data_IF_543458284333
#
_entry.id   IF_543458284333
#
_cell.length_a   1.000
_cell.length_b   1.000
_cell.length_c   1.000
_cell.angle_alpha   90.00
_cell.angle_beta   90.00
_cell.angle_gamma   90.00
#
_symmetry.space_group_name_H-M   'P 1'
#
loop_
_entity.id
_entity.type
_entity.pdbx_description
1 polymer ?
#
# COMPACT_ATOMS: atom_id res chain seq x y z
N UNK A 1 2.25 -5.86 21.21
CA UNK A 1 2.22 -6.11 19.94
C UNK A 1 3.19 -5.71 19.32
N UNK A 2 4.37 -6.64 18.82
CA UNK A 2 5.41 -6.52 17.53
C UNK A 2 5.33 -5.60 16.74
N UNK A 3 5.71 -4.73 15.99
CA UNK A 3 5.58 -3.63 14.98
C UNK A 3 4.95 -4.58 13.85
N UNK A 4 4.15 -4.39 12.68
CA UNK A 4 4.24 -5.00 11.82
C UNK A 4 5.70 -4.90 10.61
N UNK A 5 6.02 -6.29 10.16
CA UNK A 5 6.82 -5.83 9.26
C UNK A 5 6.60 -6.56 8.07
N UNK A 6 7.21 -5.92 7.05
CA UNK A 6 7.20 -6.25 5.59
C UNK A 6 8.75 -7.07 5.11
N UNK A 7 8.91 -7.75 5.16
CA UNK A 7 10.50 -8.50 4.73
C UNK A 7 10.56 -8.07 2.94
N UNK A 8 11.46 -8.06 2.95
CA UNK A 8 11.53 -7.00 1.13
C UNK A 8 13.07 -7.53 0.95
N UNK A 9 13.45 -8.35 -0.31
CA UNK A 9 14.42 -8.69 -0.39
C UNK A 9 14.75 -8.53 -2.02
N UNK A 10 14.27 -8.18 -2.78
CA UNK A 10 14.37 -8.24 -4.16
C UNK A 10 14.53 -6.55 -4.42
N UNK A 11 14.39 -5.49 -3.58
CA UNK A 11 14.42 -3.69 -3.66
C UNK A 11 12.81 -3.59 -4.22
N UNK A 12 12.34 -4.62 -4.85
CA UNK A 12 11.05 -4.06 -5.37
C UNK A 12 9.34 -4.27 -3.96
N UNK A 13 8.21 -3.27 -4.46
CA UNK A 13 7.47 -3.48 -3.32
C UNK A 13 6.31 -3.99 -4.63
N UNK A 14 5.46 -4.48 -3.97
CA UNK A 14 4.20 -4.97 -5.27
C UNK A 14 2.79 -4.62 -4.08
N UNK A 15 1.77 -4.74 -4.72
CA UNK A 15 0.61 -4.22 -4.21
C UNK A 15 -0.29 -5.76 -4.87
N UNK A 16 -1.44 -5.44 -4.70
CA UNK A 16 -3.02 -6.99 -5.21
C UNK A 16 -3.73 -7.12 -4.04
N UNK A 17 -4.72 -7.65 -5.13
CA UNK A 17 -6.11 -8.39 -4.52
C UNK A 17 -5.91 -9.23 -4.31
N UNK A 18 -6.03 -10.05 -3.08
CA UNK A 18 -5.17 -11.45 -2.82
C UNK A 18 -6.49 -12.75 -3.50
N UNK A 19 -7.58 -12.20 -3.61
CA UNK A 19 -8.91 -12.38 -4.21
C UNK A 19 -8.95 -12.76 -6.17
N UNK A 20 -7.54 -12.02 -6.78
CA UNK A 20 -7.68 -11.89 -7.52
C UNK A 20 -6.29 -11.26 -8.20
N UNK A 21 -5.61 -12.99 -8.80
CA UNK A 21 -4.26 -12.50 -8.83
C UNK A 21 -3.34 -11.65 -10.12
N UNK A 22 -4.40 -11.67 -11.51
CA UNK A 22 -4.05 -10.47 -12.30
C UNK A 22 -4.19 -8.84 -12.06
N UNK A 23 -4.43 -8.62 -10.34
CA UNK A 23 -4.44 -7.33 -9.87
C UNK A 23 -3.07 -7.02 -9.10
N UNK A 24 -1.76 -8.20 -9.50
CA UNK A 24 -0.88 -7.58 -9.47
C UNK A 24 -0.08 -6.80 -9.94
N UNK A 25 0.37 -5.50 -9.37
CA UNK A 25 1.24 -4.54 -10.16
C UNK A 25 2.66 -4.41 -8.79
N UNK A 26 3.37 -4.38 -9.98
CA UNK A 26 4.68 -3.51 -8.62
C UNK A 26 4.86 -1.97 -8.93
N UNK A 27 5.52 -1.40 -8.09
CA UNK A 27 5.81 0.03 -7.89
C UNK A 27 7.13 0.36 -8.66
N UNK A 28 7.01 0.90 -9.39
CA UNK A 28 8.53 1.63 -10.20
C UNK A 28 9.35 1.58 -9.55
N UNK A 29 9.48 2.50 -8.49
CA UNK A 29 10.57 2.98 -7.58
C UNK A 29 11.17 1.68 -6.51
N UNK A 30 12.10 1.36 -6.53
CA UNK A 30 13.17 0.30 -5.44
C UNK A 30 13.28 0.69 -4.39
N UNK A 31 12.95 0.19 -3.12
CA UNK A 31 12.46 0.59 -1.85
C UNK A 31 13.74 0.42 -0.91
N UNK A 32 14.72 -0.33 -1.74
CA UNK A 32 16.20 -0.91 -0.85
C UNK A 32 15.60 -2.58 -0.12
N UNK A 33 16.49 -3.53 0.03
CA UNK A 33 15.68 -4.45 0.83
C UNK A 33 15.81 -4.64 2.31
N UNK A 34 15.30 -5.16 3.03
CA UNK A 34 14.89 -5.04 4.54
C UNK A 34 13.70 -5.49 5.22
N UNK A 35 13.71 -5.48 6.18
CA UNK A 35 12.21 -5.56 7.20
C UNK A 35 11.75 -3.68 7.31
N UNK A 36 10.70 -3.88 6.45
CA UNK A 36 9.96 -2.47 6.76
C UNK A 36 8.94 -2.67 7.89
N UNK A 37 8.90 -1.38 8.51
CA UNK A 37 8.19 -1.02 9.36
C UNK A 37 6.64 -0.97 8.58
N UNK A 38 5.40 -1.33 8.91
CA UNK A 38 4.45 -0.84 8.34
C UNK A 38 3.31 -0.38 9.72
N UNK A 39 2.98 0.54 9.37
CA UNK A 39 1.91 1.34 10.44
C UNK A 39 0.53 1.46 9.45
N UNK A 40 -0.77 1.38 10.28
CA UNK A 40 -1.77 1.34 10.08
C UNK A 40 -2.32 2.68 10.73
N UNK A 41 -2.95 3.49 9.92
CA UNK A 41 -4.06 4.39 10.34
C UNK A 41 -5.54 4.15 10.22
N UNK A 42 -6.16 4.24 11.16
CA UNK A 42 -7.61 3.88 11.36
C UNK A 42 -8.34 5.58 11.61
N UNK A 43 -9.34 5.43 10.69
CA UNK A 43 -10.43 6.60 10.88
C UNK A 43 -11.41 5.51 11.34
N UNK A 44 -12.56 6.30 12.01
CA UNK A 44 -14.13 6.22 12.19
C UNK A 44 -14.76 6.58 10.64
N UNK A 45 -15.44 5.72 10.92
CA UNK A 45 -16.64 5.89 9.37
C UNK A 45 -17.98 6.40 10.09
N UNK A 46 -18.91 7.03 9.58
CA UNK A 46 -20.10 7.57 10.06
C UNK A 46 -21.13 6.63 10.76
N UNK A 47 -21.00 5.33 10.43
CA UNK A 47 -21.72 4.43 11.16
C UNK A 47 -20.79 3.70 12.86
N UNK A 48 -19.88 5.07 12.75
CA UNK A 48 -19.08 4.16 13.95
C UNK A 48 -18.19 3.25 14.03
N UNK A 49 -18.33 2.71 12.93
CA UNK A 49 -16.80 1.59 13.27
C UNK A 49 -15.67 1.88 12.32
N UNK A 50 -14.74 1.50 13.12
CA UNK A 50 -13.33 1.49 12.90
C UNK A 50 -12.97 1.02 11.70
N UNK A 51 -11.99 2.14 10.43
CA UNK A 51 -11.43 1.21 9.07
C UNK A 51 -10.44 1.47 9.19
N UNK A 52 -9.91 0.90 8.42
CA UNK A 52 -8.09 1.13 7.60
C UNK A 52 -8.29 2.55 6.61
N UNK A 53 -8.03 3.90 7.16
CA UNK A 53 -7.70 5.27 6.12
C UNK A 53 -6.57 4.88 5.25
N UNK A 54 -5.74 4.57 5.90
CA UNK A 54 -4.25 4.43 5.22
C UNK A 54 -3.11 3.41 5.84
N UNK A 55 -2.23 3.05 5.09
CA UNK A 55 -1.13 1.83 5.25
C UNK A 55 0.02 2.87 4.99
N UNK A 56 0.69 2.95 5.81
CA UNK A 56 2.60 3.68 6.01
C UNK A 56 3.32 2.37 5.86
N UNK A 57 4.69 2.93 4.94
CA UNK A 57 5.81 1.89 4.95
C UNK A 57 7.15 2.61 5.26
N UNK A 58 7.60 2.61 6.07
CA UNK A 58 8.83 3.24 6.10
C UNK A 58 9.80 2.20 5.55
N UNK A 59 10.56 2.77 4.36
CA UNK A 59 11.59 2.06 3.63
C UNK A 59 12.82 3.12 3.58
N UNK A 60 12.93 4.66 3.85
CA UNK A 60 14.08 4.99 4.08
C UNK A 60 14.14 5.84 5.07
N UNK A 61 15.25 6.33 5.18
CA UNK A 61 15.50 7.28 6.14
C UNK A 61 15.39 9.23 6.09
N UNK A 62 14.41 9.76 6.77
CA UNK A 62 14.15 11.18 6.79
C UNK A 62 15.19 11.62 6.61
N UNK A 63 15.43 12.79 6.01
CA UNK A 63 14.12 14.06 5.92
C UNK A 63 13.31 13.65 4.94
N UNK A 64 11.98 13.98 4.42
CA UNK A 64 11.32 13.97 3.52
C UNK A 64 10.84 15.47 2.84
N UNK A 65 11.33 15.69 1.29
CA UNK A 65 11.63 16.65 0.73
C UNK A 65 10.61 16.96 -0.36
N UNK A 66 9.58 16.30 -0.65
CA UNK A 66 8.79 15.72 -1.63
C UNK A 66 7.47 14.82 -1.43
N UNK A 67 6.28 15.09 -2.11
CA UNK A 67 5.21 13.37 -2.36
C UNK A 67 4.99 13.88 -3.40
N UNK A 68 5.30 12.18 -3.93
CA UNK A 68 4.61 11.82 -5.55
C UNK A 68 3.63 10.78 -5.97
N UNK A 69 3.14 10.69 -6.51
CA UNK A 69 2.25 9.18 -7.00
C UNK A 69 3.02 8.32 -7.09
N UNK A 70 2.47 7.16 -6.14
CA UNK A 70 3.36 5.82 -7.19
C UNK A 70 2.85 5.61 -7.81
N UNK A 71 3.58 5.29 -8.93
CA UNK A 71 2.83 4.07 -10.11
C UNK A 71 3.44 2.89 -10.04
N UNK A 72 2.99 2.28 -11.07
CA UNK A 72 3.40 0.87 -11.23
C UNK A 72 4.60 0.99 -12.53
N UNK A 73 5.54 -0.42 -12.49
CA UNK A 73 6.58 -0.26 -13.15
C UNK A 73 5.86 -0.84 -14.51
N UNK A 74 6.54 -0.35 -15.68
CA UNK A 74 5.95 -0.38 -16.94
C UNK A 74 4.61 0.27 -17.49
N UNK A 75 4.29 1.60 -16.76
CA UNK A 75 2.99 2.07 -16.77
C UNK A 75 3.39 3.26 -17.12
N UNK A 76 3.37 4.09 -17.73
CA UNK A 76 3.42 5.71 -18.26
C UNK A 76 3.18 6.71 -16.75
N UNK A 77 4.18 7.37 -15.92
CA UNK A 77 4.17 8.32 -15.03
C UNK A 77 2.58 8.63 -15.13
N UNK A 78 2.25 9.20 -14.21
CA UNK A 78 0.65 9.46 -14.33
C UNK A 78 1.14 10.58 -14.33
N UNK A 79 -0.27 11.64 -14.80
CA UNK A 79 -0.38 12.71 -14.85
C UNK A 79 -0.97 13.28 -13.33
N UNK A 80 -1.01 14.67 -12.97
CA UNK A 80 -1.53 14.56 -11.87
C UNK A 80 -2.89 15.05 -11.62
N UNK A 81 -3.37 14.44 -12.67
CA UNK A 81 -5.21 14.05 -13.06
C UNK A 81 -5.51 12.87 -12.85
N UNK A 82 -4.50 11.82 -13.14
CA UNK A 82 -4.36 10.37 -13.50
C UNK A 82 -3.92 9.42 -12.40
N UNK A 83 -4.22 9.68 -11.43
CA UNK A 83 -4.11 8.66 -10.02
C UNK A 83 -4.08 7.34 -10.54
N UNK A 84 -3.17 6.39 -10.54
CA UNK A 84 -3.17 4.58 -10.84
C UNK A 84 -3.96 4.67 -8.88
N UNK A 85 -4.64 3.71 -9.79
CA UNK A 85 -6.11 2.99 -8.49
C UNK A 85 -5.38 1.74 -8.43
N UNK A 86 -5.12 0.84 -7.14
CA UNK A 86 -5.39 -0.54 -6.82
C UNK A 86 -6.74 -0.36 -6.71
N UNK A 87 -8.14 -1.67 -7.10
CA UNK A 87 -8.64 -1.75 -7.09
C UNK A 87 -8.77 -3.42 -5.73
N UNK A 88 -9.65 -3.14 -4.58
CA UNK A 88 -9.95 -4.27 -3.69
C UNK A 88 -11.05 -4.97 -4.10
N UNK A 89 -11.53 -5.80 -4.56
CA UNK A 89 -12.74 -6.85 -4.57
C UNK A 89 -13.29 -7.98 -3.78
N UNK A 90 -12.08 -8.05 -3.36
CA UNK A 90 -12.07 -8.87 -1.95
C UNK A 90 -12.39 -8.88 -0.71
N UNK A 91 -12.34 -7.28 -0.50
CA UNK A 91 -12.21 -6.80 0.81
C UNK A 91 -10.87 -6.43 1.67
N UNK A 92 -9.69 -6.88 0.73
CA UNK A 92 -8.67 -7.53 1.21
C UNK A 92 -7.73 -6.63 -0.12
N UNK A 93 -6.52 -5.88 0.43
CA UNK A 93 -4.75 -5.72 -0.17
C UNK A 93 -4.02 -6.20 0.44
N UNK A 94 -2.88 -6.88 -0.32
CA UNK A 94 -1.61 -7.51 0.19
C UNK A 94 -0.75 -6.96 -0.36
N UNK A 95 0.07 -6.81 0.38
CA UNK A 95 1.69 -6.00 0.22
C UNK A 95 2.68 -7.48 0.00
N UNK A 96 3.76 -7.11 -0.88
CA UNK A 96 4.34 -8.61 -0.70
C UNK A 96 6.24 -7.99 -1.22
N UNK A 97 6.84 -8.48 -1.52
CA UNK A 97 8.35 -8.57 -2.37
C UNK A 97 8.49 -8.35 -3.90
N UNK A 98 8.14 -8.17 -4.48
CA UNK A 98 7.73 -7.43 -5.67
C UNK A 98 8.20 -8.46 -7.03
N UNK A 99 9.61 -9.30 -6.37
CA UNK A 99 10.29 -10.53 -6.94
C UNK A 99 9.06 -10.98 -8.02
N UNK A 100 9.73 -11.82 -9.12
CA UNK A 100 8.71 -13.19 -9.65
C UNK A 100 7.83 -12.96 -10.36
N UNK A 101 7.30 -11.75 -10.80
CA UNK A 101 5.94 -11.34 -11.24
C UNK A 101 4.86 -11.85 -10.22
N UNK A 102 3.69 -11.98 -10.85
CA UNK A 102 2.26 -12.28 -10.43
C UNK A 102 2.45 -14.07 -9.65
N UNK A 103 2.22 -14.25 -8.38
CA UNK A 103 2.12 -15.28 -7.92
C UNK A 103 0.86 -15.59 -7.53
N UNK A 104 0.47 -16.58 -7.60
CA UNK A 104 -0.90 -16.97 -7.49
C UNK A 104 -0.87 -16.71 -5.87
N UNK A 105 -1.81 -16.96 -5.20
CA UNK A 105 -2.55 -16.68 -3.90
C UNK A 105 -3.46 -17.27 -3.07
N UNK A 106 -3.26 -17.85 -1.82
CA UNK A 106 -4.26 -18.58 -1.13
C UNK A 106 -5.52 -17.85 -1.13
N UNK A 107 -6.35 -18.28 -1.52
CA UNK A 107 -7.78 -17.00 -1.02
C UNK A 107 -8.22 -16.87 0.41
N UNK A 108 -8.06 -15.20 0.71
CA UNK A 108 -8.78 -15.26 1.91
C UNK A 108 -10.00 -15.06 2.21
N UNK A 109 -10.27 -15.63 3.27
CA UNK A 109 -11.55 -15.26 3.40
C UNK A 109 -12.13 -13.57 3.81
N UNK A 110 -13.50 -13.48 3.70
CA UNK A 110 -13.68 -11.98 3.73
C UNK A 110 -13.38 -11.51 5.27
N UNK A 111 -13.28 -10.10 5.61
CA UNK A 111 -12.40 -9.87 6.67
C UNK A 111 -13.96 -9.19 7.08
N UNK A 112 -13.90 -9.27 8.72
CA UNK A 112 -14.90 -8.38 9.29
C UNK A 112 -14.39 -7.28 10.61
N UNK A 113 -12.96 -7.61 10.75
CA UNK A 113 -12.28 -6.70 11.93
C UNK A 113 -10.47 -5.91 10.67
N UNK A 114 -10.17 -5.09 11.88
CA UNK A 114 -8.78 -4.62 11.08
C UNK A 114 -7.33 -5.48 11.17
N UNK A 115 -7.58 -6.78 11.43
CA UNK A 115 -6.25 -7.35 11.86
C UNK A 115 -5.72 -7.77 10.34
N UNK A 116 -4.34 -7.66 10.32
CA UNK A 116 -3.74 -7.69 9.05
C UNK A 116 -3.50 -9.06 9.54
N UNK A 117 -2.72 -9.94 8.28
CA UNK A 117 -2.65 -11.24 8.19
C UNK A 117 -1.69 -11.58 7.27
N UNK A 118 -0.96 -12.62 7.63
CA UNK A 118 0.20 -13.05 6.88
C UNK A 118 -0.35 -13.54 5.62
N UNK A 119 -0.19 -13.51 4.24
CA UNK A 119 -1.17 -14.41 3.14
C UNK A 119 0.13 -15.19 2.55
N UNK A 120 0.14 -16.25 2.65
CA UNK A 120 0.70 -17.20 1.89
C UNK A 120 0.80 -17.18 0.67
N UNK A 121 1.93 -17.43 -0.41
CA UNK A 121 1.83 -17.36 -1.73
C UNK A 121 2.25 -18.25 -2.38
N UNK A 122 2.00 -19.23 -3.81
CA UNK A 122 2.19 -20.27 -4.50
C UNK A 122 3.70 -20.46 -4.23
N UNK A 123 4.30 -19.68 -4.54
CA UNK A 123 6.00 -19.96 -4.69
C UNK A 123 7.00 -19.68 -3.31
N UNK A 124 5.76 -19.96 -2.21
CA UNK A 124 6.81 -19.74 -1.20
C UNK A 124 7.13 -18.69 -0.11
N UNK A 125 6.68 -17.42 -1.32
CA UNK A 125 6.81 -16.06 -0.35
C UNK A 125 5.72 -16.28 0.45
N UNK A 126 5.64 -14.77 1.56
CA UNK A 126 4.59 -14.54 2.21
C UNK A 126 4.33 -13.04 1.73
N UNK A 127 2.76 -12.84 1.64
CA UNK A 127 2.26 -11.28 1.32
C UNK A 127 2.05 -11.26 3.04
N UNK A 128 1.44 -9.50 3.46
CA UNK A 128 1.21 -9.12 4.31
C UNK A 128 0.14 -8.21 3.23
N UNK A 129 -0.95 -8.84 4.39
CA UNK A 129 -2.95 -8.70 3.89
C UNK A 129 -3.35 -7.80 4.94
N UNK A 130 -4.34 -6.44 4.27
CA UNK A 130 -4.63 -5.78 5.33
C UNK A 130 -6.60 -5.52 5.10
N UNK A 131 -6.76 -5.70 5.82
CA UNK A 131 -8.41 -5.87 5.24
C UNK A 131 -8.76 -4.10 5.37
N UNK A 132 -9.48 -4.05 4.20
CA UNK A 132 -9.85 -2.18 3.77
C UNK A 132 -11.25 -2.22 3.21
N UNK A 133 -11.53 -3.44 2.81
CA UNK A 133 -13.12 -3.71 2.05
C UNK A 133 -12.87 -3.28 0.57
N UNK A 134 -14.02 -3.14 -0.13
CA UNK A 134 -13.88 -3.00 -1.18
C UNK A 134 -13.97 -1.81 -1.71
N UNK A 135 -13.57 -1.15 -3.15
CA UNK A 135 -12.86 0.23 -3.75
C UNK A 135 -11.71 0.23 -4.30
N UNK A 136 -11.45 1.61 -4.58
CA UNK A 136 -10.48 2.00 -5.16
C UNK A 136 -8.96 2.62 -4.33
N UNK A 137 -8.30 2.60 -4.64
CA UNK A 137 -7.12 2.86 -3.03
C UNK A 137 -5.99 3.72 -4.40
N UNK A 138 -5.28 4.85 -3.77
CA UNK A 138 -4.13 5.28 -4.42
C UNK A 138 -2.70 4.95 -3.34
N UNK A 139 -1.97 5.17 -4.10
CA UNK A 139 -0.69 5.16 -3.90
C UNK A 139 0.25 6.10 -3.98
N UNK A 140 1.12 6.61 -2.53
CA UNK A 140 2.29 7.71 -2.76
C UNK A 140 3.58 7.29 -1.99
N UNK A 141 4.31 8.29 -2.79
CA UNK A 141 5.62 7.82 -2.42
C UNK A 141 6.02 9.29 -1.46
N UNK A 142 6.50 9.06 -0.33
CA UNK A 142 7.25 10.66 0.00
C UNK A 142 8.95 10.21 -0.41
N UNK A 143 9.69 11.20 -1.03
CA UNK A 143 10.59 11.24 -1.55
C UNK A 143 11.70 11.69 -0.75
N UNK A 144 12.54 11.59 -1.04
CA UNK A 144 14.06 12.56 -0.20
C UNK A 144 14.98 13.66 -1.30
N UNK A 145 15.45 14.64 -1.07
CA UNK A 145 16.06 15.86 -1.74
C UNK A 145 16.97 15.01 -3.28
N UNK A 146 17.34 13.49 -3.66
CA UNK A 146 17.57 13.03 -4.11
C UNK A 146 16.81 12.10 -4.90
N UNK A 147 15.31 12.51 -4.81
CA UNK A 147 14.14 11.30 -5.76
C UNK A 147 14.17 10.25 -5.19
N UNK A 148 14.77 9.56 -3.82
CA UNK A 148 15.16 8.26 -3.13
C UNK A 148 13.72 8.06 -2.60
N UNK A 149 13.15 6.87 -2.15
CA UNK A 149 11.82 6.75 -1.59
C UNK A 149 12.29 6.53 -0.22
N UNK A 150 10.98 7.09 0.74
CA UNK A 150 11.54 7.67 2.17
C UNK A 150 10.36 6.53 2.72
N UNK A 151 8.72 6.82 1.91
CA UNK A 151 7.76 5.79 3.02
C UNK A 151 7.01 6.03 1.71
N UNK A 152 6.24 4.54 1.46
CA UNK A 152 5.24 4.32 0.63
C UNK A 152 3.60 4.70 1.37
N UNK A 153 2.88 5.04 0.96
CA UNK A 153 1.63 5.59 1.85
C UNK A 153 0.23 5.08 0.42
N UNK A 154 -0.38 3.90 1.16
CA UNK A 154 -1.60 3.31 0.67
C UNK A 154 -2.73 4.11 1.56
N UNK A 155 -3.38 5.05 0.52
CA UNK A 155 -4.82 5.71 0.69
C UNK A 155 -5.62 4.92 0.84
N UNK A 156 -6.86 4.46 1.69
CA UNK A 156 -7.81 3.86 1.10
C UNK A 156 -9.60 4.83 1.56
N UNK A 157 -8.92 5.83 1.95
CA UNK A 157 -10.23 6.96 2.43
C UNK A 157 -10.02 8.46 0.82
N UNK A 158 -9.56 7.59 0.00
CA UNK A 158 -9.62 8.40 -1.11
C UNK A 158 -10.30 9.88 -1.49
N UNK A 159 -9.15 10.97 -0.57
CA UNK A 159 -9.22 12.19 -0.22
C UNK A 159 -9.85 12.83 -1.70
N UNK A 160 -11.14 13.34 -1.58
CA UNK A 160 -11.01 14.91 -2.49
C UNK A 160 -9.99 15.39 -2.30
N UNK A 161 -9.67 16.27 -3.42
CA UNK A 161 -8.19 17.27 -3.56
C UNK A 161 -8.59 18.50 -2.38
N UNK A 162 -10.10 18.69 -2.23
CA UNK A 162 -10.26 19.75 -1.28
C UNK A 162 -9.37 19.43 0.49
N UNK A 163 -9.51 18.22 0.60
CA UNK A 163 -9.37 17.54 2.03
C UNK A 163 -7.89 17.86 2.30
N UNK A 164 -6.93 18.12 1.52
CA UNK A 164 -5.62 17.87 1.36
C UNK A 164 -5.22 19.63 1.68
N UNK A 165 -5.91 20.20 1.18
CA UNK A 165 -5.47 22.32 1.40
C UNK A 165 -6.42 22.60 2.27
N UNK A 166 -6.91 21.92 3.30
CA UNK A 166 -7.12 22.45 4.70
C UNK A 166 -5.86 22.86 5.39
N UNK A 167 -5.76 23.87 5.78
CA UNK A 167 -4.74 24.16 6.51
C UNK A 167 -5.51 23.68 7.95
N UNK A 168 -4.61 23.20 8.82
CA UNK A 168 -4.75 22.55 10.24
C UNK A 168 -5.54 24.14 10.80
N UNK A 169 -6.99 23.81 11.18
CA UNK A 169 -7.84 24.64 11.98
C UNK A 169 -7.07 25.08 13.24
N UNK A 170 -6.82 26.38 13.74
CA UNK A 170 -6.58 26.61 14.64
C UNK A 170 -7.33 26.34 16.01
#
# INVERSE_FOLDING_TARGET
MLPLQLPVSSTALAIFDPGVARSWRVFDRPSGAGQFRVMLSLAKAADGTERLAAVVIHVGRPPIAKWTVAHFEKHKKPSPDQLPRCTSSSGWIALSDGAGGAPGVTPLAPSTGLAPVACPLTDGRNALALPCGNGEFAAYWAVDAADKPICLVVDFDVFSQKDWKAKPRP
#
